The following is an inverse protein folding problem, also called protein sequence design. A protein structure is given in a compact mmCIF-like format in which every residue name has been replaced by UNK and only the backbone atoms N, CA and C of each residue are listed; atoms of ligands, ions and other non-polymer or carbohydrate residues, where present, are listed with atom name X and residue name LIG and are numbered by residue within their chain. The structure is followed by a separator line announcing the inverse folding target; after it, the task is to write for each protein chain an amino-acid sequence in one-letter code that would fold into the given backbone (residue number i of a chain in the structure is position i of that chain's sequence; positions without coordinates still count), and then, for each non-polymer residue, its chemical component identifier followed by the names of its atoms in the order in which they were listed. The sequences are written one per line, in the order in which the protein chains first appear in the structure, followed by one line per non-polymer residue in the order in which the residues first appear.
data_IF_983609899791
#
_entry.id   IF_983609899791
#
_cell.length_a   1.000
_cell.length_b   1.000
_cell.length_c   1.000
_cell.angle_alpha   90.00
_cell.angle_beta   90.00
_cell.angle_gamma   90.00
#
_symmetry.space_group_name_H-M   'P 1'
#
loop_
_entity.id
_entity.type
_entity.pdbx_description
1 polymer ?
#
# COMPACT_ATOMS: atom_id res chain seq x y z
N UNK A 1 11.93 -22.71 -37.15
CA UNK A 1 11.52 -21.10 -36.59
C UNK A 1 10.30 -21.86 -35.32
N UNK A 2 10.48 -21.75 -34.12
CA UNK A 2 9.62 -21.82 -33.27
C UNK A 2 8.76 -21.01 -32.73
N UNK A 3 7.42 -20.99 -32.91
CA UNK A 3 6.83 -19.21 -32.84
C UNK A 3 6.98 -18.93 -31.24
N UNK A 4 7.47 -17.82 -31.28
CA UNK A 4 7.06 -17.10 -30.26
C UNK A 4 5.76 -16.28 -30.04
N UNK A 5 4.96 -17.59 -29.12
CA UNK A 5 3.62 -17.04 -28.56
C UNK A 5 3.46 -15.62 -27.79
N UNK A 6 3.94 -14.76 -28.24
CA UNK A 6 3.69 -13.68 -26.90
C UNK A 6 2.34 -13.81 -26.67
N UNK A 7 2.47 -14.24 -25.27
CA UNK A 7 1.02 -14.33 -24.19
C UNK A 7 0.45 -12.98 -24.21
N UNK A 8 -0.07 -12.14 -24.61
CA UNK A 8 -0.55 -10.93 -24.68
C UNK A 8 -2.20 -11.27 -23.82
N UNK A 9 -1.60 -10.56 -22.38
CA UNK A 9 -2.66 -10.51 -20.84
C UNK A 9 -3.57 -9.46 -21.32
N UNK A 10 -4.82 -9.49 -22.07
CA UNK A 10 -5.34 -8.71 -21.87
C UNK A 10 -5.37 -7.57 -20.47
N UNK A 11 -5.61 -6.17 -20.92
CA UNK A 11 -6.19 -5.75 -19.27
C UNK A 11 -7.39 -6.13 -18.84
N UNK A 12 -7.26 -5.77 -17.26
CA UNK A 12 -8.18 -5.77 -16.31
C UNK A 12 -9.84 -5.07 -17.16
N UNK A 13 -11.11 -5.72 -16.74
CA UNK A 13 -12.15 -5.09 -17.07
C UNK A 13 -12.27 -4.13 -15.94
N UNK A 14 -13.26 -2.99 -16.43
CA UNK A 14 -13.74 -2.04 -14.84
C UNK A 14 -14.06 -2.99 -13.89
N UNK A 15 -15.08 -4.10 -14.45
CA UNK A 15 -15.41 -4.77 -12.98
C UNK A 15 -14.38 -5.48 -11.88
N UNK A 16 -13.30 -6.18 -12.69
CA UNK A 16 -11.98 -6.73 -12.06
C UNK A 16 -11.50 -5.54 -11.14
N UNK A 17 -11.35 -4.35 -11.45
CA UNK A 17 -10.86 -3.12 -10.93
C UNK A 17 -11.47 -3.14 -9.76
N UNK A 18 -12.85 -3.01 -10.09
CA UNK A 18 -13.95 -2.43 -9.26
C UNK A 18 -13.81 -3.37 -7.80
N UNK A 19 -13.40 -4.95 -8.23
CA UNK A 19 -13.44 -5.56 -7.14
C UNK A 19 -12.36 -5.68 -6.35
N UNK A 20 -11.38 -5.28 -7.31
CA UNK A 20 -9.71 -4.97 -6.39
C UNK A 20 -10.06 -3.80 -5.19
N UNK A 21 -10.47 -2.81 -5.55
CA UNK A 21 -10.84 -1.59 -5.27
C UNK A 21 -12.00 -1.67 -3.90
N UNK A 22 -12.93 -2.58 -3.93
CA UNK A 22 -14.23 -2.85 -3.06
C UNK A 22 -12.97 -3.41 -1.66
N UNK A 23 -12.28 -4.87 -2.15
CA UNK A 23 -11.34 -5.45 -1.44
C UNK A 23 -10.85 -4.81 -0.68
N UNK A 24 -10.05 -3.43 -0.87
CA UNK A 24 -9.19 -2.29 -0.35
C UNK A 24 -10.18 -1.64 0.80
N UNK A 25 -11.26 -1.20 0.06
CA UNK A 25 -12.18 -0.91 1.21
C UNK A 25 -12.71 -1.01 2.09
N UNK A 26 -12.74 -2.68 2.50
CA UNK A 26 -12.64 -3.68 3.13
C UNK A 26 -11.78 -4.32 4.36
N UNK A 27 -10.60 -4.03 3.60
CA UNK A 27 -9.32 -4.50 4.13
C UNK A 27 -8.80 -3.27 5.01
N UNK A 28 -8.58 -2.14 4.34
CA UNK A 28 -7.95 -1.18 4.90
C UNK A 28 -8.81 0.16 4.41
N UNK A 29 -9.72 0.40 4.91
CA UNK A 29 -10.46 1.88 4.90
C UNK A 29 -10.15 2.94 5.04
N UNK A 30 -8.80 3.23 5.54
CA UNK A 30 -7.76 4.10 6.05
C UNK A 30 -7.51 5.03 4.91
N UNK A 31 -6.65 4.20 4.43
CA UNK A 31 -5.64 4.36 3.01
C UNK A 31 -6.60 4.36 1.82
N UNK A 32 -7.43 3.30 1.66
CA UNK A 32 -8.86 3.63 1.09
C UNK A 32 -9.12 5.44 0.69
N UNK A 33 -9.27 5.41 1.89
CA UNK A 33 -10.25 7.38 2.06
C UNK A 33 -9.34 7.84 1.25
N UNK A 34 -8.30 8.21 1.84
CA UNK A 34 -6.80 8.81 1.50
C UNK A 34 -6.66 8.87 -0.25
N UNK A 35 -6.59 7.76 -0.48
CA UNK A 35 -6.20 7.41 -2.12
C UNK A 35 -7.46 8.25 -3.11
N UNK A 36 -8.82 8.58 -2.46
CA UNK A 36 -10.04 9.25 -3.24
C UNK A 36 -9.54 10.41 -3.70
N UNK A 37 -8.81 10.73 -3.02
CA UNK A 37 -8.75 12.18 -3.25
C UNK A 37 -7.19 12.52 -4.69
N UNK A 38 -6.89 11.33 -5.16
CA UNK A 38 -5.88 11.31 -5.96
C UNK A 38 -6.90 11.38 -7.25
N UNK A 39 -5.95 11.42 -8.19
CA UNK A 39 -6.18 11.50 -9.82
C UNK A 39 -6.70 10.10 -10.22
N UNK A 40 -6.96 10.01 -11.33
CA UNK A 40 -8.09 8.64 -11.42
C UNK A 40 -6.65 7.61 -11.57
N UNK A 41 -5.74 7.78 -12.72
CA UNK A 41 -4.69 7.13 -13.01
C UNK A 41 -3.81 6.43 -12.01
N UNK A 42 -3.88 7.58 -11.14
CA UNK A 42 -2.82 7.47 -9.80
C UNK A 42 -3.43 6.94 -8.94
N UNK A 43 -4.80 7.30 -8.42
CA UNK A 43 -6.02 6.62 -7.64
C UNK A 43 -5.98 4.88 -8.34
N UNK A 44 -5.91 4.14 -9.63
CA UNK A 44 -5.34 3.04 -9.59
C UNK A 44 -4.74 2.62 -9.71
N UNK A 45 -2.81 3.21 -9.93
CA UNK A 45 -1.89 2.39 -8.81
C UNK A 45 -1.86 2.27 -8.02
N UNK A 46 -1.92 3.51 -6.74
CA UNK A 46 -2.65 3.09 -5.34
C UNK A 46 -3.50 2.04 -5.24
N UNK A 47 -4.40 1.65 -5.79
CA UNK A 47 -5.51 0.47 -5.36
C UNK A 47 -4.79 -0.86 -5.78
N UNK A 48 -3.97 -0.69 -6.77
CA UNK A 48 -2.71 -2.17 -7.04
C UNK A 48 -2.00 -2.10 -5.85
N UNK A 49 -1.25 -1.05 -5.83
CA UNK A 49 -0.40 -1.28 -4.28
C UNK A 49 -0.68 -1.45 -3.30
N UNK A 50 -2.08 -1.18 -2.58
CA UNK A 50 -2.45 -1.60 -1.36
C UNK A 50 -3.06 -2.99 -1.60
N UNK A 51 -3.71 -3.31 -2.61
CA UNK A 51 -3.98 -4.69 -2.54
C UNK A 51 -2.77 -5.85 -2.68
N UNK A 52 -1.37 -5.12 -2.75
CA UNK A 52 -0.48 -5.89 -3.08
C UNK A 52 0.43 -5.80 -1.31
N UNK A 53 0.06 -4.86 -0.96
CA UNK A 53 0.32 -4.97 0.69
C UNK A 53 -0.69 -5.32 1.58
N UNK A 54 -2.05 -5.48 1.58
CA UNK A 54 -2.85 -6.39 1.78
C UNK A 54 -2.37 -8.18 1.67
N UNK A 55 -2.39 -8.31 0.35
CA UNK A 55 -1.52 -9.62 0.27
C UNK A 55 -0.50 -10.32 0.93
N UNK A 56 -0.15 -9.39 0.99
CA UNK A 56 1.40 -9.49 1.91
C UNK A 56 0.88 -9.51 3.69
N UNK A 57 0.80 -8.88 4.07
CA UNK A 57 -0.19 -8.52 5.72
C UNK A 57 -0.80 -9.96 6.30
N UNK A 58 -1.59 -10.26 5.42
CA UNK A 58 -2.68 -11.35 5.09
C UNK A 58 -1.73 -12.58 5.61
N UNK A 59 -0.58 -12.61 5.12
CA UNK A 59 0.07 -14.07 5.05
C UNK A 59 0.17 -14.76 6.49
N UNK A 60 0.33 -13.77 7.19
CA UNK A 60 0.46 -14.28 9.26
C UNK A 60 -0.55 -14.60 9.50
N UNK A 61 -1.83 -14.53 8.79
CA UNK A 61 -3.48 -14.48 9.16
C UNK A 61 -3.86 -15.80 8.64
N UNK A 62 -3.26 -16.45 7.19
CA UNK A 62 -3.70 -17.82 6.81
C UNK A 62 -2.43 -18.83 6.50
N UNK A 63 -1.39 -18.62 6.62
CA UNK A 63 -0.32 -19.75 7.18
C UNK A 63 0.14 -20.22 8.46
N UNK A 64 0.37 -21.34 9.23
CA UNK A 64 0.48 -21.53 10.63
C UNK A 64 1.81 -22.47 10.87
N UNK A 65 2.44 -22.83 9.37
CA UNK A 65 3.73 -22.64 9.53
C UNK A 65 4.73 -21.37 9.08
N UNK A 66 5.95 -21.39 9.54
CA UNK A 66 6.75 -20.35 8.80
C UNK A 66 6.90 -20.69 7.33
N UNK A 67 7.38 -21.87 7.12
CA UNK A 67 7.76 -22.63 5.79
C UNK A 67 6.71 -22.02 4.72
N UNK A 68 5.21 -21.99 5.13
CA UNK A 68 4.36 -21.23 4.32
C UNK A 68 4.21 -20.67 3.71
N UNK A 69 4.78 -19.66 5.25
CA UNK A 69 5.00 -18.54 4.50
C UNK A 69 5.72 -17.84 3.86
N UNK A 70 6.96 -18.36 3.88
CA UNK A 70 8.28 -17.87 3.03
C UNK A 70 7.93 -18.50 1.66
N UNK A 71 7.15 -19.36 1.26
CA UNK A 71 6.89 -19.90 -0.01
C UNK A 71 5.80 -18.87 -0.33
N UNK A 72 5.17 -18.46 -0.11
CA UNK A 72 3.72 -17.32 -0.09
C UNK A 72 4.70 -15.91 -0.64
N UNK A 73 5.98 -15.59 0.15
CA UNK A 73 6.27 -14.15 -0.32
C UNK A 73 7.06 -14.24 -1.45
N UNK A 74 8.11 -15.67 -1.53
CA UNK A 74 8.85 -15.69 -2.70
C UNK A 74 7.98 -16.02 -3.81
N UNK A 75 6.92 -16.57 -3.95
CA UNK A 75 5.64 -16.28 -4.79
C UNK A 75 5.09 -15.02 -5.61
N UNK A 76 5.25 -14.44 -4.54
CA UNK A 76 5.42 -12.43 -4.92
C UNK A 76 6.26 -12.39 -5.62
N UNK A 77 7.69 -12.62 -4.83
CA UNK A 77 8.93 -12.32 -5.84
C UNK A 77 8.72 -12.82 -7.07
N UNK A 78 8.67 -13.92 -7.12
CA UNK A 78 8.30 -14.36 -8.43
C UNK A 78 7.60 -13.86 -9.48
N UNK A 79 6.25 -13.67 -9.30
CA UNK A 79 5.19 -12.67 -9.78
C UNK A 79 5.66 -11.23 -10.60
N UNK A 80 6.25 -10.65 -9.38
CA UNK A 80 6.98 -9.26 -9.53
C UNK A 80 8.19 -9.57 -11.04
N UNK A 81 8.32 -10.60 -10.51
CA UNK A 81 10.58 -11.03 -11.80
C UNK A 81 9.54 -11.30 -12.74
N UNK A 82 8.27 -11.84 -13.04
CA UNK A 82 7.93 -12.22 -14.03
C UNK A 82 7.46 -11.04 -15.20
N UNK A 83 6.60 -10.29 -14.19
CA UNK A 83 5.95 -9.13 -15.02
C UNK A 83 7.10 -8.32 -15.51
N UNK A 84 8.15 -8.18 -15.21
CA UNK A 84 9.45 -7.57 -15.80
C UNK A 84 9.88 -8.39 -17.28
N UNK A 85 9.82 -9.53 -17.33
CA UNK A 85 9.71 -10.33 -18.36
C UNK A 85 8.54 -10.47 -19.15
N UNK A 86 7.27 -9.65 -19.10
CA UNK A 86 6.11 -9.47 -19.72
C UNK A 86 5.58 -10.60 -19.79
N UNK A 87 5.84 -11.57 -18.36
CA UNK A 87 4.58 -12.62 -17.96
C UNK A 87 3.91 -12.09 -17.29
N UNK A 88 2.68 -12.68 -16.51
CA UNK A 88 1.74 -12.09 -15.44
C UNK A 88 1.49 -13.47 -15.38
N UNK A 89 1.14 -14.07 -13.35
CA UNK A 89 0.47 -15.28 -13.19
C UNK A 89 -1.30 -14.58 -13.08
N UNK A 90 -1.73 -15.78 -13.07
CA UNK A 90 -3.18 -15.47 -13.13
C UNK A 90 -3.98 -15.18 -11.33
N UNK A 91 -3.53 -14.06 -11.21
CA UNK A 91 -3.71 -13.52 -10.08
C UNK A 91 -4.32 -11.90 -10.23
N UNK A 92 -5.78 -11.33 -9.83
CA UNK A 92 -6.07 -10.49 -10.29
C UNK A 92 -4.88 -8.58 -9.79
N UNK A 93 -5.04 -9.37 -8.47
CA UNK A 93 -3.75 -8.14 -7.96
C UNK A 93 -2.46 -8.23 -9.27
N UNK A 94 -1.73 -9.23 -9.46
CA UNK A 94 -0.40 -9.22 -10.30
C UNK A 94 -0.50 -8.88 -11.72
N UNK A 95 -1.87 -9.22 -11.68
CA UNK A 95 -2.43 -8.62 -13.35
C UNK A 95 -2.80 -7.10 -13.44
N UNK A 96 -2.86 -6.61 -12.07
CA UNK A 96 -3.41 -5.10 -11.82
C UNK A 96 -1.80 -4.74 -11.73
N UNK A 97 -1.26 -4.96 -11.13
CA UNK A 97 0.23 -4.47 -10.72
C UNK A 97 1.06 -4.55 -12.36
N UNK A 98 0.93 -5.29 -13.26
CA UNK A 98 1.29 -5.67 -14.38
C UNK A 98 0.95 -4.46 -15.09
N UNK A 99 -0.15 -3.66 -15.49
CA UNK A 99 -0.85 -2.94 -15.66
C UNK A 99 -0.21 -1.59 -14.96
N UNK A 100 0.12 -1.35 -14.30
CA UNK A 100 0.73 -0.39 -13.32
C UNK A 100 2.22 -0.30 -13.38
N UNK A 101 2.74 -1.51 -13.63
CA UNK A 101 4.33 -1.26 -13.63
C UNK A 101 4.54 -1.36 -15.72
N UNK A 102 3.78 -1.68 -16.82
CA UNK A 102 4.00 -1.33 -17.62
C UNK A 102 3.84 0.28 -18.37
N UNK A 103 2.60 0.92 -17.39
CA UNK A 103 2.38 2.27 -17.41
C UNK A 103 3.18 2.99 -16.36
N UNK A 104 4.38 2.46 -16.55
CA UNK A 104 5.59 3.44 -15.56
C UNK A 104 5.15 3.90 -14.43
N UNK A 105 4.11 3.77 -13.63
CA UNK A 105 3.52 4.49 -12.54
C UNK A 105 4.05 3.50 -10.98
N UNK A 106 4.11 2.29 -10.95
CA UNK A 106 4.76 1.29 -10.11
C UNK A 106 6.26 0.79 -10.49
N UNK A 107 7.28 0.79 -10.00
CA UNK A 107 8.48 0.13 -10.07
C UNK A 107 8.45 -0.83 -9.34
N UNK A 108 8.89 -2.27 -10.41
CA UNK A 108 9.49 -3.88 -9.79
C UNK A 108 9.95 -3.90 -8.59
N UNK A 109 11.13 -2.99 -8.57
CA UNK A 109 11.99 -2.91 -7.65
C UNK A 109 11.40 -2.34 -6.04
N UNK A 110 10.60 -1.41 -6.08
CA UNK A 110 9.78 -0.79 -5.09
C UNK A 110 9.15 -1.72 -4.38
N UNK A 111 8.54 -2.86 -5.27
CA UNK A 111 7.45 -3.69 -4.80
C UNK A 111 8.55 -5.04 -4.23
N UNK A 112 9.46 -5.14 -5.15
CA UNK A 112 10.42 -6.41 -3.97
C UNK A 112 10.94 -6.15 -2.94
N UNK A 113 11.62 -4.99 -2.73
CA UNK A 113 11.74 -3.92 -1.20
C UNK A 113 10.64 -4.31 -0.23
N UNK A 114 9.58 -3.76 -0.73
CA UNK A 114 7.83 -3.93 0.22
C UNK A 114 7.93 -5.17 0.24
N UNK A 115 7.99 -6.58 -0.79
CA UNK A 115 7.71 -7.96 -0.22
C UNK A 115 8.76 -8.78 1.51
N UNK A 116 10.39 -7.84 0.50
CA UNK A 116 11.09 -8.13 1.95
C UNK A 116 11.23 -7.31 3.10
N UNK A 117 10.37 -6.47 3.49
CA UNK A 117 10.31 -5.43 4.28
C UNK A 117 9.01 -6.49 5.41
N UNK A 118 8.37 -6.69 4.35
CA UNK A 118 6.78 -7.45 4.85
C UNK A 118 7.29 -9.18 5.34
N UNK A 119 8.40 -9.82 4.97
CA UNK A 119 8.87 -10.97 4.88
C UNK A 119 10.11 -10.81 6.00
N UNK A 120 10.76 -9.98 6.20
CA UNK A 120 11.47 -10.38 7.59
C UNK A 120 10.44 -9.58 8.67
N UNK A 121 9.45 -8.98 8.66
CA UNK A 121 8.47 -8.64 9.87
C UNK A 121 7.89 -10.01 9.95
N UNK A 122 7.53 -11.08 9.22
CA UNK A 122 7.13 -12.00 9.15
C UNK A 122 7.80 -12.83 10.02
N UNK A 123 9.31 -12.96 9.99
CA UNK A 123 10.16 -13.60 10.41
C UNK A 123 10.61 -13.50 11.58
N UNK A 124 10.83 -12.22 11.45
CA UNK A 124 11.30 -11.42 13.30
C UNK A 124 9.72 -11.80 14.11
N UNK A 125 9.10 -12.31 13.16
CA UNK A 125 7.47 -12.64 14.55
C UNK A 125 6.94 -11.12 14.88
N UNK A 126 7.32 -9.92 13.98
CA UNK A 126 7.17 -8.69 14.99
C UNK A 126 6.47 -8.30 14.31
N UNK A 127 5.17 -7.56 14.01
CA UNK A 127 3.85 -6.19 13.27
C UNK A 127 4.82 -5.27 13.24
N UNK A 128 5.50 -4.78 14.72
CA UNK A 128 5.56 -3.42 14.33
C UNK A 128 6.84 -3.04 13.34
N UNK A 129 7.43 -4.54 12.71
CA UNK A 129 8.45 -4.41 11.48
C UNK A 129 8.08 -3.86 10.25
N UNK A 130 6.73 -4.46 10.29
CA UNK A 130 5.83 -4.12 9.06
C UNK A 130 6.04 -2.51 8.07
N UNK A 131 6.83 -2.79 6.48
CA UNK A 131 7.13 -1.87 6.36
C UNK A 131 6.37 -0.50 5.50
N UNK A 132 5.54 -0.20 6.46
CA UNK A 132 4.61 1.09 6.80
C UNK A 132 5.50 2.36 6.46
N UNK A 133 6.36 2.61 6.70
CA UNK A 133 7.27 3.82 6.05
C UNK A 133 7.32 3.49 4.42
N UNK A 134 8.12 2.16 4.41
CA UNK A 134 7.95 2.29 2.90
C UNK A 134 6.93 2.14 1.93
N UNK A 135 5.60 1.61 2.19
CA UNK A 135 4.90 1.53 1.40
C UNK A 135 4.01 3.38 1.07
N UNK A 136 4.05 4.07 2.36
CA UNK A 136 3.50 5.19 2.13
C UNK A 136 4.77 6.08 1.34
N UNK A 137 5.87 5.85 0.99
CA UNK A 137 7.09 6.35 0.54
C UNK A 137 6.54 6.33 -0.92
N UNK A 138 6.28 4.37 -1.21
CA UNK A 138 5.56 4.23 -2.79
C UNK A 138 4.70 5.02 -2.93
N UNK A 139 3.83 4.53 -2.00
CA UNK A 139 2.36 5.75 -2.32
C UNK A 139 2.70 6.93 -2.73
N UNK A 140 3.94 7.86 -2.52
CA UNK A 140 4.30 9.24 -2.59
C UNK A 140 4.41 9.16 -3.67
N UNK A 141 5.34 8.42 -4.34
CA UNK A 141 6.63 8.27 -5.48
C UNK A 141 5.49 8.45 -6.67
N UNK A 142 4.30 7.77 -6.11
CA UNK A 142 3.62 7.34 -7.75
C UNK A 142 2.21 8.34 -8.20
N UNK A 143 2.24 9.36 -6.91
CA UNK A 143 1.99 10.67 -7.14
C UNK A 143 3.04 11.95 -7.79
N UNK A 144 3.84 12.01 -6.80
CA UNK A 144 4.79 12.67 -7.77
C UNK A 144 6.43 12.34 -6.99
N UNK A 145 7.28 11.83 -7.54
CA UNK A 145 8.42 11.63 -7.58
C UNK A 145 9.53 12.25 -6.31
N UNK A 146 9.17 13.78 -6.72
CA UNK A 146 10.06 14.67 -6.05
C UNK A 146 9.29 15.48 -4.90
N UNK A 147 8.81 14.81 -4.03
CA UNK A 147 8.34 15.20 -2.98
C UNK A 147 9.02 15.83 -1.56
N UNK A 148 10.56 15.89 -1.92
CA UNK A 148 11.39 16.12 -0.37
C UNK A 148 10.23 16.02 0.94
N UNK A 149 9.98 14.95 0.98
CA UNK A 149 8.90 14.37 2.29
C UNK A 149 9.32 12.92 2.94
N UNK A 150 10.60 12.25 2.35
CA UNK A 150 10.82 10.93 2.50
C UNK A 150 11.07 10.98 4.10
N UNK A 151 11.76 11.57 4.71
CA UNK A 151 11.87 11.66 6.12
C UNK A 151 10.83 11.87 7.11
N UNK A 152 10.10 12.65 6.87
CA UNK A 152 8.63 12.50 6.92
C UNK A 152 7.93 11.87 7.32
N UNK A 153 7.84 11.09 6.74
CA UNK A 153 6.78 9.73 6.14
C UNK A 153 7.55 8.73 6.81
N UNK A 154 8.72 8.48 6.68
CA UNK A 154 9.34 7.28 7.56
C UNK A 154 9.37 7.47 8.64
N UNK A 155 9.48 8.63 9.60
CA UNK A 155 9.82 9.22 11.31
C UNK A 155 7.65 9.21 11.37
N UNK A 156 7.03 9.12 10.80
CA UNK A 156 5.66 9.45 11.39
C UNK A 156 4.94 7.69 10.98
N UNK A 157 5.03 7.19 9.96
CA UNK A 157 4.48 5.89 9.34
C UNK A 157 4.61 4.65 10.81
N UNK A 158 5.09 4.31 11.72
CA UNK A 158 5.82 3.54 12.77
C UNK A 158 4.07 3.58 13.43
N UNK A 159 4.15 4.93 13.84
CA UNK A 159 3.42 5.98 14.89
C UNK A 159 1.71 5.80 14.33
N UNK A 160 1.78 5.26 13.45
CA UNK A 160 0.33 5.75 12.54
C UNK A 160 -0.23 3.65 12.33
N UNK A 161 1.05 3.71 12.57
CA UNK A 161 0.70 1.80 12.08
C UNK A 161 0.80 1.08 13.76
N UNK A 162 1.26 2.20 14.83
CA UNK A 162 1.30 1.22 16.08
C UNK A 162 -0.07 1.67 16.44
N UNK A 163 -0.60 2.51 16.36
CA UNK A 163 -2.00 3.74 16.71
C UNK A 163 -3.26 2.80 16.66
N UNK A 164 -3.27 1.96 14.73
CA UNK A 164 -4.34 2.04 14.50
C UNK A 164 -4.43 0.30 14.44
N UNK A 165 -3.76 -0.36 15.05
CA UNK A 165 -3.07 -1.38 15.68
C UNK A 165 -3.81 -1.36 16.90
N UNK A 166 -3.99 -0.56 17.90
CA UNK A 166 -3.92 -0.34 19.30
C UNK A 166 -2.55 -1.01 20.25
N UNK A 167 -1.44 -0.96 19.61
CA UNK A 167 -0.31 -1.41 19.85
C UNK A 167 0.22 -0.72 20.93
N UNK A 168 0.37 1.10 20.37
CA UNK A 168 0.92 2.23 21.47
C UNK A 168 -0.20 3.29 21.37
N UNK A 169 -0.41 4.38 22.39
CA UNK A 169 -1.01 5.28 22.80
C UNK A 169 -0.23 6.73 21.93
N UNK A 170 1.16 6.36 21.40
CA UNK A 170 2.20 7.61 21.46
C UNK A 170 1.40 8.66 19.71
N UNK A 171 1.39 9.59 19.67
CA UNK A 171 1.61 10.08 18.90
C UNK A 171 2.23 10.43 18.04
N UNK A 172 3.56 10.32 18.31
CA UNK A 172 4.86 10.24 17.12
C UNK A 172 4.85 12.06 16.92
N UNK A 173 5.82 12.16 16.21
CA UNK A 173 6.42 13.33 15.30
C UNK A 173 4.57 14.01 15.31
N UNK A 174 4.91 16.13 15.48
CA UNK A 174 4.79 16.98 14.92
C UNK A 174 5.37 17.24 13.82
N UNK A 175 4.90 17.34 12.62
CA UNK A 175 5.59 17.42 11.13
C UNK A 175 5.23 18.48 10.52
N UNK A 176 5.63 19.30 9.74
CA UNK A 176 5.49 20.04 8.81
C UNK A 176 3.79 20.07 8.28
N UNK A 177 3.62 21.04 7.48
CA UNK A 177 2.14 20.56 6.20
C UNK A 177 2.91 20.03 5.23
N UNK A 178 2.22 18.54 4.94
CA UNK A 178 2.32 17.54 3.84
C UNK A 178 2.46 18.37 2.20
N UNK A 179 3.32 18.29 1.24
CA UNK A 179 2.99 19.06 0.29
C UNK A 179 1.41 18.30 -0.53
N UNK A 180 0.80 19.60 -1.00
CA UNK A 180 -0.44 19.09 -1.77
C UNK A 180 -0.26 17.74 -2.48
N UNK A 181 0.67 17.39 -3.35
CA UNK A 181 0.86 16.65 -4.32
C UNK A 181 0.79 14.95 -3.61
N UNK A 182 1.50 14.97 -2.39
CA UNK A 182 1.43 14.11 -1.67
C UNK A 182 0.33 13.45 -1.04
N UNK A 183 -0.75 14.51 -0.57
CA UNK A 183 -1.55 14.48 0.73
C UNK A 183 -2.72 12.68 0.44
N UNK A 184 -2.79 12.35 -1.01
CA UNK A 184 -3.64 11.58 -1.16
C UNK A 184 -2.89 10.36 -0.74
N UNK A 185 -1.80 10.38 -0.53
CA UNK A 185 -1.13 9.06 -0.45
C UNK A 185 -0.50 8.69 1.27
N UNK A 186 -0.94 9.92 2.12
CA UNK A 186 -0.15 10.31 3.68
C UNK A 186 -1.28 10.87 3.94
N UNK A 187 -2.73 11.14 3.73
CA UNK A 187 -3.56 12.37 4.77
C UNK A 187 -4.35 10.85 6.06
N UNK A 188 -3.92 10.08 5.34
CA UNK A 188 -5.15 8.65 6.18
C UNK A 188 -3.65 8.45 7.78
N UNK A 189 -2.53 9.07 7.81
CA UNK A 189 -1.66 9.20 8.73
C UNK A 189 -2.61 9.94 10.09
N UNK A 190 -3.13 11.01 9.73
CA UNK A 190 -3.96 12.30 10.60
C UNK A 190 -4.80 11.42 11.61
N UNK A 191 -5.42 10.12 10.89
CA UNK A 191 -6.42 9.21 12.00
C UNK A 191 -5.65 8.44 13.09
N UNK A 192 -4.30 8.84 13.11
CA UNK A 192 -3.74 8.19 14.34
C UNK A 192 -4.16 9.22 15.57
N UNK A 193 -4.86 10.91 15.88
CA UNK A 193 -5.06 11.53 16.66
C UNK A 193 -6.49 10.79 16.96
N UNK A 194 -7.14 9.99 15.81
CA UNK A 194 -8.37 9.14 16.78
C UNK A 194 -7.85 7.94 17.59
N UNK A 195 -7.15 7.18 17.23
CA UNK A 195 -7.07 6.11 17.42
C UNK A 195 -6.17 6.00 18.91
N UNK A 196 -5.01 7.15 18.76
CA UNK A 196 -4.12 7.16 20.01
C UNK A 196 -5.25 7.91 20.89
N UNK A 197 -6.38 8.51 21.23
CA UNK A 197 -7.51 8.26 21.85
C UNK A 197 -8.33 7.28 22.49
N UNK A 198 -7.81 6.37 21.87
CA UNK A 198 -8.74 4.95 22.45
C UNK A 198 -10.22 4.67 21.56
N UNK A 199 -10.00 5.53 20.63
CA UNK A 199 -11.96 5.52 19.61
C UNK A 199 -11.28 4.71 18.68
N UNK A 200 -12.58 3.57 18.28
CA UNK A 200 -12.73 3.36 16.78
C UNK A 200 -13.32 3.86 16.05
N UNK A 201 -13.16 4.84 15.42
CA UNK A 201 -13.18 6.15 14.48
C UNK A 201 -14.51 5.24 13.61
N UNK A 202 -15.66 5.82 13.98
CA UNK A 202 -16.51 5.48 13.02
C UNK A 202 -16.30 6.08 11.36
N UNK A 203 -17.21 5.67 10.25
CA UNK A 203 -16.96 5.68 9.02
C UNK A 203 -16.87 7.69 8.45
N UNK A 204 -17.75 8.32 9.21
CA UNK A 204 -17.87 9.37 8.87
C UNK A 204 -16.58 10.18 9.59
N UNK A 205 -16.08 9.87 11.05
CA UNK A 205 -15.02 10.90 11.44
C UNK A 205 -13.89 10.21 10.74
N UNK A 206 -13.77 9.02 10.41
CA UNK A 206 -12.41 8.69 9.36
C UNK A 206 -12.55 10.02 8.07
N UNK A 207 -13.48 10.24 7.20
CA UNK A 207 -13.84 10.68 6.01
C UNK A 207 -13.48 11.86 6.48
N UNK A 208 -13.74 12.57 7.44
CA UNK A 208 -13.92 14.04 8.01
C UNK A 208 -12.46 14.49 8.52
N UNK A 209 -11.85 13.60 9.22
CA UNK A 209 -10.10 13.80 9.61
C UNK A 209 -9.48 13.59 8.36
N UNK A 210 -9.38 12.62 7.62
CA UNK A 210 -8.40 12.43 6.23
C UNK A 210 -8.73 13.55 5.28
N UNK A 211 -9.87 14.41 5.37
CA UNK A 211 -10.49 15.67 4.22
C UNK A 211 -9.80 16.80 4.89
N UNK A 212 -9.77 16.68 6.73
CA UNK A 212 -9.10 17.54 7.34
C UNK A 212 -7.06 17.41 6.74
N UNK A 213 -6.94 16.49 6.74
CA UNK A 213 -5.51 16.11 6.37
C UNK A 213 -5.21 16.55 5.00
N UNK A 214 -5.93 16.25 3.92
CA UNK A 214 -6.21 16.84 2.89
C UNK A 214 -5.73 18.54 2.34
N UNK A 215 -6.87 18.91 2.94
CA UNK A 215 -7.20 20.49 2.89
C UNK A 215 -5.91 21.23 3.80
N UNK A 216 -5.35 20.95 4.66
CA UNK A 216 -4.04 21.89 5.40
C UNK A 216 -3.07 20.95 5.34
N UNK A 217 -2.80 19.94 4.57
CA UNK A 217 -1.24 19.31 5.06
C UNK A 217 -1.35 18.78 6.10
N UNK A 218 -1.78 18.96 7.35
CA UNK A 218 -1.58 18.31 8.83
C UNK A 218 -1.67 16.90 8.85
N UNK A 219 -0.88 16.11 8.41
CA UNK A 219 -0.71 14.91 8.99
C UNK A 219 -0.65 14.49 10.15
#
# INVERSE_FOLDING_TARGET
HMGCMSNQTSPLSKSQWAAIDKRILRADEDRWISSRYAKDDQRQALTALYALAYELARVRLVVSEEGLGLIRFQWWRDAISEIEMGKVREHDVARALKEEIEAGRLKARALQDLIDGYQAAFEAQDRALEPEGWLALTAAHVLTPMHNWAEEIRNVAPYFAAARRSDSKAFGPILPPAPKPIRPAIAHFRLRKLYTEGKTPNAIQKRLCVLQAVRSGKV
#
